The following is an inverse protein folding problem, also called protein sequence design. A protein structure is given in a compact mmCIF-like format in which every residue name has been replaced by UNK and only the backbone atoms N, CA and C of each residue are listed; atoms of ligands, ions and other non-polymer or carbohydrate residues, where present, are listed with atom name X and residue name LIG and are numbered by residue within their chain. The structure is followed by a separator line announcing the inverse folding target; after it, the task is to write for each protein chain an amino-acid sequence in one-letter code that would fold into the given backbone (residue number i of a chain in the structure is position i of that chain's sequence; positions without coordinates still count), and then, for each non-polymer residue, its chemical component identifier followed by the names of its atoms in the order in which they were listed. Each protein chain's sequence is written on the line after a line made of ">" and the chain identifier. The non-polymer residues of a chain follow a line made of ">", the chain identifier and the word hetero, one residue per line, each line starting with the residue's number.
data_IF_285822951210
#
_entry.id   IF_285822951210
#
_cell.length_a   1.000
_cell.length_b   1.000
_cell.length_c   1.000
_cell.angle_alpha   90.00
_cell.angle_beta   90.00
_cell.angle_gamma   90.00
#
_symmetry.space_group_name_H-M   'P 1'
#
loop_
_entity.id
_entity.type
_entity.pdbx_description
1 polymer ?
#
# COMPACT_ATOMS: atom_id res chain seq x y z
N UNK A 1 25.54 -6.94 -11.16
CA UNK A 1 24.79 -6.93 -10.86
C UNK A 1 24.27 -5.28 -10.83
N UNK A 2 23.28 -4.48 -11.50
CA UNK A 2 23.68 -3.10 -11.63
C UNK A 2 23.29 -2.36 -10.65
N UNK A 3 23.67 -1.76 -9.85
CA UNK A 3 23.74 -0.60 -9.08
C UNK A 3 22.41 -0.21 -9.15
N UNK A 4 21.77 -0.13 -8.08
CA UNK A 4 20.22 0.37 -7.20
C UNK A 4 20.57 1.49 -6.60
N UNK A 5 19.57 2.50 -6.87
CA UNK A 5 19.99 3.76 -6.32
C UNK A 5 18.90 4.56 -5.48
N UNK A 6 18.58 4.72 -4.45
CA UNK A 6 17.78 5.59 -3.60
C UNK A 6 17.26 7.08 -3.99
N UNK A 7 16.89 7.42 -4.95
CA UNK A 7 16.89 8.95 -5.19
C UNK A 7 16.20 9.71 -4.06
N UNK A 8 15.25 9.42 -3.30
CA UNK A 8 14.59 10.02 -2.36
C UNK A 8 13.02 9.91 -2.14
N UNK A 9 12.63 10.49 -1.15
CA UNK A 9 11.22 10.08 -1.14
C UNK A 9 9.95 11.57 -0.42
N UNK A 10 9.01 11.34 -0.27
CA UNK A 10 8.05 12.07 1.04
C UNK A 10 6.93 11.09 1.75
N UNK A 11 6.77 11.80 3.03
CA UNK A 11 5.67 10.98 3.58
C UNK A 11 4.26 12.18 4.40
N UNK A 12 3.23 11.79 4.13
CA UNK A 12 2.51 12.56 4.80
C UNK A 12 2.93 12.87 6.50
N UNK A 13 1.83 13.61 7.14
CA UNK A 13 2.08 13.52 8.29
C UNK A 13 1.22 12.09 8.91
N UNK A 14 1.90 11.85 10.02
CA UNK A 14 1.32 10.40 10.87
C UNK A 14 0.42 10.88 11.55
N UNK A 15 -1.21 10.70 11.07
CA UNK A 15 -2.06 11.16 12.06
C UNK A 15 -2.58 10.09 13.02
N UNK A 16 -3.52 10.41 14.26
CA UNK A 16 -4.06 9.08 15.31
C UNK A 16 -5.50 8.91 14.84
N UNK A 17 -5.54 8.11 14.60
CA UNK A 17 -6.73 6.85 14.63
C UNK A 17 -8.00 7.70 14.97
N UNK A 18 -9.15 8.33 14.24
CA UNK A 18 -9.68 8.69 14.01
C UNK A 18 -9.61 10.34 14.32
N UNK A 19 -8.28 10.74 13.76
CA UNK A 19 -7.80 12.01 14.15
C UNK A 19 -7.85 13.13 12.29
N UNK A 20 -7.08 13.32 12.15
CA UNK A 20 -6.84 14.64 11.01
C UNK A 20 -7.17 14.28 9.67
N UNK A 21 -6.88 12.38 9.83
CA UNK A 21 -7.50 11.60 8.15
C UNK A 21 -8.36 10.86 8.31
N UNK A 22 -9.54 11.28 9.50
CA UNK A 22 -10.26 9.91 10.18
C UNK A 22 -11.33 9.66 8.68
N UNK A 23 -11.67 10.74 7.70
CA UNK A 23 -12.25 10.11 6.65
C UNK A 23 -11.86 10.12 5.50
N UNK A 24 -10.21 10.30 5.10
CA UNK A 24 -9.24 9.81 4.19
C UNK A 24 -8.85 8.75 3.84
N UNK A 25 -9.47 7.83 3.12
CA UNK A 25 -9.56 6.50 2.69
C UNK A 25 -7.79 6.25 2.40
N UNK A 26 -7.32 4.98 2.89
CA UNK A 26 -5.87 4.92 2.55
C UNK A 26 -5.45 5.09 0.89
N UNK A 27 -6.20 4.29 0.17
CA UNK A 27 -5.99 5.10 -1.33
C UNK A 27 -5.99 6.37 -1.79
N UNK A 28 -6.82 7.17 -1.20
CA UNK A 28 -6.53 8.63 -1.34
C UNK A 28 -5.52 9.49 -0.84
N UNK A 29 -5.36 9.39 0.66
CA UNK A 29 -3.81 9.42 1.24
C UNK A 29 -2.80 9.10 0.31
N UNK A 30 -2.11 7.82 0.13
CA UNK A 30 -1.28 7.79 -0.93
C UNK A 30 -1.37 8.37 -2.22
N UNK A 31 -2.28 8.22 -3.17
CA UNK A 31 -2.00 9.32 -3.98
C UNK A 31 -1.78 10.76 -4.11
N UNK A 32 -2.36 11.17 -2.90
CA UNK A 32 -1.86 12.38 -2.64
C UNK A 32 -0.15 12.75 -2.36
N UNK A 33 0.51 11.47 -1.73
CA UNK A 33 1.80 11.49 -1.71
C UNK A 33 2.54 11.30 -2.85
N UNK A 34 1.83 9.90 -3.78
CA UNK A 34 2.25 9.72 -5.26
C UNK A 34 2.60 11.04 -6.11
N UNK A 35 1.19 11.76 -6.12
CA UNK A 35 1.25 13.07 -6.98
C UNK A 35 2.59 13.94 -6.62
N UNK A 36 2.89 14.20 -5.29
CA UNK A 36 4.17 14.91 -4.81
C UNK A 36 4.89 14.30 -4.98
N UNK A 37 5.71 12.79 -5.50
CA UNK A 37 6.79 12.41 -5.49
C UNK A 37 6.79 12.91 -6.71
N UNK A 38 5.93 12.48 -7.85
CA UNK A 38 6.00 12.57 -9.07
C UNK A 38 6.43 13.89 -9.15
N UNK A 39 5.68 15.15 -9.19
CA UNK A 39 5.86 16.65 -9.43
C UNK A 39 7.06 16.75 -9.13
N UNK A 40 7.65 16.53 -7.42
CA UNK A 40 8.64 17.00 -6.95
C UNK A 40 10.35 16.25 -7.63
N UNK A 41 9.96 14.74 -8.30
CA UNK A 41 11.38 14.63 -9.12
C UNK A 41 10.95 14.73 -10.78
N UNK A 42 10.09 15.14 -11.16
CA UNK A 42 9.74 15.22 -12.68
C UNK A 42 9.42 14.32 -13.09
N UNK A 43 8.85 13.06 -12.96
CA UNK A 43 8.69 11.62 -12.62
C UNK A 43 7.63 11.64 -13.82
N UNK A 44 7.07 11.76 -15.07
CA UNK A 44 6.25 11.28 -16.00
C UNK A 44 5.43 10.30 -15.94
N UNK A 45 6.12 9.20 -15.90
CA UNK A 45 5.51 7.44 -15.91
C UNK A 45 6.97 6.96 -15.23
N UNK A 46 6.80 6.84 -14.21
CA UNK A 46 7.30 5.22 -13.77
C UNK A 46 7.34 3.99 -14.28
N UNK A 47 8.39 2.69 -14.16
CA UNK A 47 7.96 1.44 -14.48
C UNK A 47 6.99 0.86 -14.11
N UNK A 48 7.00 0.94 -12.48
CA UNK A 48 6.15 0.71 -11.60
C UNK A 48 5.91 0.59 -10.82
N UNK A 49 4.83 0.76 -9.66
CA UNK A 49 4.40 1.28 -8.25
C UNK A 49 4.29 0.10 -7.57
N UNK A 50 4.78 -0.14 -6.91
CA UNK A 50 4.91 -0.92 -5.91
C UNK A 50 4.67 -0.74 -4.16
N UNK A 51 3.48 -0.80 -3.23
CA UNK A 51 3.11 -0.50 -2.21
C UNK A 51 2.26 -0.87 -1.28
N UNK A 52 3.13 -1.13 0.02
CA UNK A 52 2.57 -1.80 1.13
C UNK A 52 1.43 -1.12 1.35
N UNK A 53 0.47 -2.32 1.81
CA UNK A 53 -0.84 -1.72 2.74
C UNK A 53 -1.17 -3.40 3.18
N UNK A 54 -1.66 -3.04 4.59
CA UNK A 54 -2.10 -4.41 5.71
C UNK A 54 -3.18 -4.61 5.99
N UNK A 55 -4.12 -3.17 6.22
CA UNK A 55 -5.33 -3.09 7.16
C UNK A 55 -6.35 -2.88 6.34
N UNK A 56 -6.26 -2.27 4.85
CA UNK A 56 -7.12 -1.81 3.80
C UNK A 56 -8.21 -2.85 3.06
N UNK A 57 -8.69 -2.42 2.45
CA UNK A 57 -9.98 -2.95 1.96
C UNK A 57 -9.62 -4.78 1.09
N UNK A 58 -8.33 -4.53 0.67
CA UNK A 58 -7.89 -5.71 0.60
C UNK A 58 -7.64 -5.62 -1.17
N UNK A 59 -7.19 -7.07 -1.73
CA UNK A 59 -7.48 -7.02 -3.68
C UNK A 59 -5.97 -5.99 -3.59
N UNK A 60 -5.99 -4.79 -4.65
CA UNK A 60 -4.99 -4.54 -5.35
C UNK A 60 -5.02 -2.96 -5.21
N UNK A 61 -4.75 -2.75 -3.97
CA UNK A 61 -5.35 -1.09 -3.04
C UNK A 61 -4.33 -0.36 -3.90
N UNK A 62 -2.99 -0.97 -4.10
CA UNK A 62 -2.12 0.35 -4.71
C UNK A 62 -1.97 0.32 -6.04
N UNK A 63 -3.17 -0.75 -6.93
CA UNK A 63 -3.26 -0.35 -8.01
C UNK A 63 -4.50 1.08 -8.34
N UNK A 64 -5.65 0.72 -7.32
CA UNK A 64 -6.53 2.21 -6.47
C UNK A 64 -5.84 2.68 -6.64
N UNK A 65 -4.74 3.35 -6.17
CA UNK A 65 -4.38 4.43 -5.39
C UNK A 65 -3.35 4.85 -6.66
N UNK A 66 -2.87 3.86 -7.75
CA UNK A 66 -1.94 4.52 -8.27
C UNK A 66 -3.12 5.30 -9.81
N UNK A 67 -4.30 5.02 -10.00
CA UNK A 67 -5.21 5.54 -10.79
C UNK A 67 -5.63 6.45 -10.50
N UNK A 68 -5.74 6.61 -8.70
CA UNK A 68 -6.81 7.68 -8.24
C UNK A 68 -5.45 8.90 -8.40
N UNK A 69 -4.03 8.42 -8.07
CA UNK A 69 -3.08 9.38 -8.26
C UNK A 69 -2.99 9.91 -9.98
N UNK A 70 -3.24 9.68 -10.98
CA UNK A 70 -3.23 9.75 -12.23
C UNK A 70 -2.77 9.35 -13.03
N UNK A 71 -1.83 8.23 -12.79
CA UNK A 71 -0.74 7.39 -13.18
C UNK A 71 -1.57 7.04 -14.35
N UNK A 72 -0.74 6.75 -15.51
CA UNK A 72 -1.29 5.92 -16.50
C UNK A 72 -1.98 4.31 -16.40
N UNK A 73 -2.85 3.89 -17.28
CA UNK A 73 -3.38 2.72 -16.95
C UNK A 73 -2.35 1.94 -17.32
N UNK A 74 -1.77 1.60 -18.53
CA UNK A 74 -0.40 1.14 -18.82
C UNK A 74 0.77 0.87 -17.76
N UNK A 75 0.77 1.59 -16.32
CA UNK A 75 2.07 1.72 -15.71
C UNK A 75 1.43 0.68 -14.82
N UNK A 76 1.86 -1.31 -14.83
CA UNK A 76 1.87 -1.88 -13.34
C UNK A 76 1.76 -1.22 -11.91
N UNK A 77 1.13 -1.64 -10.97
CA UNK A 77 0.72 -0.97 -9.99
C UNK A 77 0.66 -2.65 -9.23
N UNK A 78 0.81 -3.31 -7.72
CA UNK A 78 0.72 -4.37 -7.00
C UNK A 78 1.14 -3.75 -5.55
N UNK A 79 -0.07 -4.37 -4.94
CA UNK A 79 0.08 -4.63 -3.26
C UNK A 79 1.26 -5.68 -2.67
N UNK A 80 2.00 -5.18 -1.90
CA UNK A 80 2.49 -6.25 -0.93
C UNK A 80 1.94 -6.03 0.21
N UNK A 81 1.67 -7.26 0.76
CA UNK A 81 0.64 -7.44 2.30
C UNK A 81 1.70 -8.21 3.07
N UNK A 82 2.83 -8.22 3.76
CA UNK A 82 3.62 -8.93 5.11
C UNK A 82 3.57 -8.02 6.06
N UNK A 83 1.94 -7.76 6.27
CA UNK A 83 1.80 -6.87 7.72
C UNK A 83 2.14 -5.52 7.64
N UNK A 84 3.10 -5.12 8.98
CA UNK A 84 4.01 -4.30 9.75
C UNK A 84 5.19 -4.14 8.86
N UNK A 85 5.94 -4.88 7.84
CA UNK A 85 6.75 -4.68 6.84
C UNK A 85 6.88 -4.26 5.42
N UNK A 86 5.17 -4.21 5.27
CA UNK A 86 4.64 -4.46 3.67
C UNK A 86 5.20 -3.29 2.45
N UNK A 87 5.54 -2.03 4.05
CA UNK A 87 6.18 -0.63 3.02
C UNK A 87 7.75 -1.02 2.82
N UNK A 88 8.95 -1.64 3.64
CA UNK A 88 9.73 -2.11 3.56
C UNK A 88 9.91 -3.11 2.73
N UNK A 89 9.06 -4.11 2.60
CA UNK A 89 9.18 -5.00 1.83
C UNK A 89 9.15 -4.74 0.00
N UNK A 90 7.76 -3.60 0.55
CA UNK A 90 7.98 -2.98 -1.47
C UNK A 90 9.00 -2.12 -1.75
N UNK A 91 9.70 -1.74 -1.07
CA UNK A 91 11.37 -1.03 -1.29
C UNK A 91 12.33 -2.20 -2.14
N UNK A 92 12.26 -3.37 -1.24
CA UNK A 92 13.29 -4.60 -1.46
C UNK A 92 12.65 -4.83 -3.16
N UNK A 93 11.83 -5.11 -3.28
CA UNK A 93 10.86 -6.12 -4.17
C UNK A 93 11.05 -4.52 -5.70
N UNK A 94 11.16 -3.69 -5.47
CA UNK A 94 11.25 -2.86 -6.68
C UNK A 94 12.83 -2.41 -6.67
N UNK A 95 14.03 -2.36 -6.08
CA UNK A 95 15.47 -2.90 -5.87
C UNK A 95 15.74 -4.06 -6.57
N UNK A 96 15.23 -5.09 -6.37
CA UNK A 96 15.23 -6.46 -7.19
C UNK A 96 15.05 -5.82 -8.62
N UNK A 97 13.76 -5.81 -9.02
CA UNK A 97 12.98 -5.32 -10.06
C UNK A 97 13.79 -5.01 -10.88
N UNK A 98 15.17 -3.44 -10.43
CA UNK A 98 16.01 -2.74 -11.37
C UNK A 98 16.94 -3.80 -11.44
N UNK A 99 17.21 -4.19 -10.57
CA UNK A 99 18.97 -5.32 -10.24
C UNK A 99 18.25 -6.33 -11.40
N UNK A 100 17.39 -6.81 -11.59
CA UNK A 100 17.12 -7.91 -12.75
C UNK A 100 17.14 -7.00 -14.37
N UNK A 101 17.07 -6.18 -14.20
CA UNK A 101 16.58 -5.17 -15.43
C UNK A 101 15.12 -5.27 -16.10
N UNK A 102 14.47 -5.24 -15.07
CA UNK A 102 12.49 -5.68 -15.24
C UNK A 102 12.18 -4.22 -15.40
N UNK A 103 13.00 -3.20 -14.69
CA UNK A 103 12.68 -2.03 -14.30
C UNK A 103 13.75 -0.88 -14.28
N UNK A 104 13.61 -0.04 -15.17
CA UNK A 104 14.78 1.07 -14.45
C UNK A 104 14.52 2.43 -13.45
N UNK A 105 13.04 2.58 -13.44
CA UNK A 105 12.31 3.51 -12.16
C UNK A 105 11.26 3.29 -11.42
N UNK A 106 11.10 2.78 -9.96
CA UNK A 106 9.94 2.14 -9.74
C UNK A 106 9.81 3.75 -8.49
N UNK A 107 8.32 3.42 -8.10
CA UNK A 107 8.18 4.15 -7.02
C UNK A 107 7.59 2.97 -6.26
N UNK A 108 8.38 2.89 -4.51
CA UNK A 108 7.94 2.27 -3.84
C UNK A 108 7.72 2.36 -2.60
N UNK A 109 6.74 2.16 -1.60
CA UNK A 109 6.44 2.81 -0.21
C UNK A 109 5.87 1.95 0.51
N UNK A 110 4.51 2.58 1.43
CA UNK A 110 3.25 2.05 1.66
C UNK A 110 2.70 3.38 2.07
N UNK A 111 0.93 2.83 2.44
CA UNK A 111 0.29 4.30 2.58
C UNK A 111 -1.09 2.98 3.48
N UNK A 112 -1.79 3.39 4.29
CA UNK A 112 -2.36 3.25 5.92
C UNK A 112 -3.21 3.60 6.10
N UNK A 113 -4.28 3.37 6.49
CA UNK A 113 -5.65 4.50 7.05
C UNK A 113 -6.56 3.55 7.89
N UNK A 114 -6.04 3.51 9.35
CA UNK A 114 -6.45 2.93 10.02
C UNK A 114 -8.41 3.60 10.70
N UNK A 115 -8.15 4.89 10.37
CA UNK A 115 -9.03 5.05 10.67
C UNK A 115 -10.77 4.74 9.47
N UNK A 116 -10.02 4.23 8.37
CA UNK A 116 -10.92 3.87 7.45
C UNK A 116 -10.75 2.34 6.98
N UNK A 117 -10.55 1.36 7.98
CA UNK A 117 -10.33 0.52 7.46
C UNK A 117 -11.69 -0.88 7.58
N UNK A 118 -11.77 -1.43 6.20
CA UNK A 118 -12.97 -2.35 6.47
C UNK A 118 -12.90 -2.58 7.76
N UNK A 119 -14.31 -3.34 7.89
CA UNK A 119 -15.19 -4.60 8.71
C UNK A 119 -15.00 -5.79 8.01
N UNK A 120 -14.21 -6.78 8.86
CA UNK A 120 -14.26 -7.98 8.75
C UNK A 120 -14.75 -8.98 9.94
N UNK A 121 -15.73 -9.85 8.58
CA UNK A 121 -16.15 -11.35 9.50
C UNK A 121 -16.22 -12.48 8.50
N UNK A 122 -16.39 -13.37 9.54
CA UNK A 122 -16.28 -14.73 8.26
C UNK A 122 -17.71 -14.78 7.83
N UNK A 123 -17.93 -15.76 6.66
CA UNK A 123 -18.91 -16.13 6.26
C UNK A 123 -19.52 -17.19 6.96
N UNK A 124 -21.07 -17.65 6.58
CA UNK A 124 -21.36 -18.51 7.64
C UNK A 124 -21.22 -20.03 7.43
N UNK A 125 -20.35 -20.34 6.19
CA UNK A 125 -19.48 -21.28 6.20
C UNK A 125 -18.57 -21.68 6.65
N UNK A 126 -17.92 -21.00 7.67
CA UNK A 126 -16.35 -20.64 7.77
C UNK A 126 -16.68 -21.34 9.50
N UNK A 127 -16.00 -21.99 9.93
CA UNK A 127 -15.80 -23.16 10.74
C UNK A 127 -15.67 -22.05 11.88
N UNK A 128 -15.03 -20.97 12.28
CA UNK A 128 -14.89 -19.97 13.48
C UNK A 128 -16.30 -19.05 13.02
N UNK A 129 -17.08 -19.10 11.92
CA UNK A 129 -18.17 -18.43 12.20
C UNK A 129 -19.02 -18.07 13.24
N UNK A 130 -19.54 -17.03 13.88
CA UNK A 130 -19.87 -16.74 15.69
C UNK A 130 -21.13 -15.69 15.35
N UNK A 131 -21.85 -15.38 13.92
CA UNK A 131 -22.94 -14.65 13.95
C UNK A 131 -22.29 -13.76 13.08
N UNK A 132 -22.90 -12.35 12.81
CA UNK A 132 -22.59 -10.95 11.68
C UNK A 132 -21.79 -10.45 12.82
N UNK A 133 -20.61 -11.03 13.81
CA UNK A 133 -19.57 -10.18 14.60
C UNK A 133 -18.64 -9.43 13.21
N UNK A 134 -18.42 -8.58 13.65
CA UNK A 134 -17.36 -7.72 12.63
C UNK A 134 -15.97 -8.13 13.23
N UNK A 135 -14.75 -8.00 12.73
CA UNK A 135 -13.61 -8.22 13.34
C UNK A 135 -12.35 -7.49 12.96
N UNK A 136 -11.41 -6.54 13.66
CA UNK A 136 -10.47 -6.02 13.30
C UNK A 136 -9.63 -6.74 12.51
N UNK A 137 -8.56 -6.52 11.54
CA UNK A 137 -7.67 -7.06 10.73
C UNK A 137 -6.81 -8.05 11.58
N UNK A 138 -6.49 -7.55 12.43
CA UNK A 138 -5.66 -8.32 14.12
C UNK A 138 -5.62 -9.28 14.40
N UNK A 139 -7.60 -9.32 13.98
CA UNK A 139 -7.88 -10.25 14.96
C UNK A 139 -8.41 -11.75 13.53
N UNK A 140 -8.11 -11.30 12.21
CA UNK A 140 -7.96 -12.09 11.03
C UNK A 140 -6.81 -13.31 11.09
N UNK A 141 -5.82 -12.71 11.76
CA UNK A 141 -4.54 -13.25 11.99
C UNK A 141 -4.25 -14.15 12.98
N UNK A 142 -4.70 -15.22 12.58
CA UNK A 142 -4.20 -16.35 13.87
C UNK A 142 -2.44 -16.17 13.90
N UNK A 143 -2.27 -16.26 14.92
CA UNK A 143 -0.90 -16.58 14.82
C UNK A 143 -0.26 -15.15 15.80
N UNK A 144 -0.66 -13.67 15.23
CA UNK A 144 -0.03 -12.83 15.66
C UNK A 144 -0.22 -12.44 17.72
N UNK A 145 -0.75 -13.75 17.90
CA UNK A 145 -1.46 -13.37 19.74
C UNK A 145 -0.46 -14.65 20.39
N UNK A 146 0.30 -14.72 19.54
CA UNK A 146 1.13 -16.62 20.45
C UNK A 146 2.33 -16.17 20.34
#
# INVERSE_FOLDING_TARGET
>A
MDKVYLIGGLRSFVGVVNGMYRHVPAEKLGAAVLRQVMDKYGMEQPDYIIAGNGVGAGGNIARLMSLEAGVDCAVPAFTIHVQCGSGLESIAVAAAKIACGEAECVIAGGFESSSTQPRRGYNPNHPDYTGDSWYSVAKFMPGIHR
#
